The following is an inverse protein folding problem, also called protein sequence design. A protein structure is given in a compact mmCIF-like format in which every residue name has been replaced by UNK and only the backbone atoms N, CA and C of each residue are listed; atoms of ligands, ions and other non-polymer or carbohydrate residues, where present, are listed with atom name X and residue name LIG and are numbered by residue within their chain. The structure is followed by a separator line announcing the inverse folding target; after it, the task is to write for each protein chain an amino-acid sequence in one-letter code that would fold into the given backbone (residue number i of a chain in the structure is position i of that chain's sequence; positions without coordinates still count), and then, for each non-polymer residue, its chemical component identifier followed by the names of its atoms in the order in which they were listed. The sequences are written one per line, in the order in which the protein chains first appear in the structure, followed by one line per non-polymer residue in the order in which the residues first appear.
data_IF_909973691704
#
_entry.id   IF_909973691704
#
_cell.length_a   1.000
_cell.length_b   1.000
_cell.length_c   1.000
_cell.angle_alpha   90.00
_cell.angle_beta   90.00
_cell.angle_gamma   90.00
#
_symmetry.space_group_name_H-M   'P 1'
#
loop_
_entity.id
_entity.type
_entity.pdbx_description
1 polymer ?
#
# COMPACT_ATOMS: atom_id res chain seq x y z
N UNK A 1 2.64 -33.31 46.19
CA UNK A 1 2.33 -32.23 46.37
C UNK A 1 3.46 -31.47 45.51
N UNK A 2 3.36 -31.64 43.84
CA UNK A 2 4.57 -30.91 43.10
C UNK A 2 3.89 -30.51 41.67
N UNK A 3 2.43 -31.37 41.52
CA UNK A 3 1.58 -31.12 40.11
C UNK A 3 0.86 -29.94 40.50
N UNK A 4 1.03 -28.98 41.21
CA UNK A 4 0.05 -27.95 41.64
C UNK A 4 0.71 -26.48 41.38
N UNK A 5 2.08 -26.46 41.22
CA UNK A 5 3.21 -25.49 40.97
C UNK A 5 3.23 -25.63 39.76
N UNK A 6 3.49 -26.19 38.29
CA UNK A 6 3.75 -26.20 37.07
C UNK A 6 2.54 -25.56 36.53
N UNK A 7 1.33 -25.96 36.90
CA UNK A 7 0.13 -25.59 36.12
C UNK A 7 0.19 -24.09 36.59
N UNK A 8 0.23 -23.38 37.67
CA UNK A 8 0.22 -21.72 37.72
C UNK A 8 1.18 -21.01 36.66
N UNK A 9 2.90 -21.72 36.49
CA UNK A 9 3.48 -21.27 35.85
C UNK A 9 3.38 -20.92 34.21
N UNK A 10 2.32 -22.12 33.95
CA UNK A 10 2.28 -22.16 32.50
C UNK A 10 0.81 -20.99 31.83
N UNK A 11 0.46 -21.05 32.93
CA UNK A 11 -1.25 -20.21 32.60
C UNK A 11 -0.54 -18.42 32.90
N UNK A 12 0.42 -18.07 33.96
CA UNK A 12 1.12 -17.20 33.69
C UNK A 12 1.77 -16.54 32.42
N UNK A 13 2.70 -17.47 32.02
CA UNK A 13 3.16 -17.76 30.66
C UNK A 13 3.04 -17.30 29.32
N UNK A 14 1.42 -18.08 29.31
CA UNK A 14 0.45 -17.59 28.44
C UNK A 14 -0.31 -16.26 28.00
N UNK A 15 -0.75 -15.91 29.76
CA UNK A 15 -1.28 -14.74 29.75
C UNK A 15 -0.05 -13.67 29.21
N UNK A 16 1.21 -13.64 29.88
CA UNK A 16 1.90 -12.56 29.50
C UNK A 16 2.64 -12.43 28.19
N UNK A 17 2.39 -13.77 27.00
CA UNK A 17 2.68 -14.33 25.64
C UNK A 17 1.21 -13.27 24.91
N UNK A 18 0.31 -13.63 25.30
CA UNK A 18 -1.10 -12.97 25.04
C UNK A 18 -1.20 -11.75 25.23
N UNK A 19 -0.48 -10.79 25.97
CA UNK A 19 -0.44 -9.33 26.74
C UNK A 19 0.77 -8.59 25.42
N UNK A 20 1.56 -9.48 25.19
CA UNK A 20 2.66 -8.71 24.40
C UNK A 20 2.50 -8.73 22.62
N UNK A 21 1.69 -9.66 22.91
CA UNK A 21 1.30 -9.94 20.45
C UNK A 21 0.02 -8.69 20.70
N UNK A 22 -1.12 -8.40 21.98
CA UNK A 22 -1.59 -7.75 22.00
C UNK A 22 -1.37 -5.65 21.66
N UNK A 23 -0.39 -5.60 22.41
CA UNK A 23 0.35 -3.86 22.54
C UNK A 23 1.05 -3.97 20.93
N UNK A 24 1.35 -4.77 20.05
CA UNK A 24 2.10 -4.43 18.67
C UNK A 24 1.07 -3.84 17.60
N UNK A 25 -0.23 -4.17 18.03
CA UNK A 25 -1.23 -4.01 16.85
C UNK A 25 -2.01 -2.26 17.05
N UNK A 26 -2.14 -1.77 18.45
CA UNK A 26 -2.83 -0.80 18.93
C UNK A 26 -2.28 0.69 18.40
N UNK A 27 -1.26 0.80 17.30
CA UNK A 27 -0.54 1.58 16.04
C UNK A 27 -1.06 1.77 14.59
N UNK A 28 -1.91 0.96 14.67
CA UNK A 28 -2.27 0.73 13.26
C UNK A 28 -3.64 1.21 12.34
N UNK A 29 -4.39 2.05 13.29
CA UNK A 29 -5.49 2.79 12.86
C UNK A 29 -5.32 4.33 12.93
N UNK A 30 -4.65 4.65 12.70
CA UNK A 30 -4.73 6.36 12.13
C UNK A 30 -5.72 6.78 11.20
N UNK A 31 -7.18 6.70 11.19
CA UNK A 31 -8.29 7.23 10.49
C UNK A 31 -7.40 8.57 9.53
N UNK A 32 -7.30 8.21 8.13
CA UNK A 32 -7.12 8.45 6.92
C UNK A 32 -8.19 9.81 6.62
N UNK A 33 -7.96 10.92 6.63
CA UNK A 33 -9.06 12.34 6.66
C UNK A 33 -8.64 12.63 5.24
N UNK A 34 -9.22 12.86 4.60
CA UNK A 34 -9.40 13.30 2.89
C UNK A 34 -10.29 15.04 3.54
N UNK A 35 -9.90 16.31 3.17
CA UNK A 35 -10.55 16.88 3.72
C UNK A 35 -11.52 17.26 4.84
N UNK A 36 -10.86 16.67 5.99
CA UNK A 36 -11.92 16.55 7.10
C UNK A 36 -12.79 15.15 7.27
N UNK A 37 -12.91 14.73 6.36
CA UNK A 37 -13.77 13.43 5.65
C UNK A 37 -12.84 12.18 6.03
N UNK A 38 -13.57 11.15 6.90
CA UNK A 38 -12.83 9.96 6.99
C UNK A 38 -13.12 9.31 5.51
N UNK A 39 -11.41 8.67 5.30
CA UNK A 39 -11.77 7.82 4.30
C UNK A 39 -11.87 6.31 4.44
N UNK A 40 -12.55 5.55 3.77
CA UNK A 40 -12.52 4.05 4.07
C UNK A 40 -11.25 3.61 3.93
N UNK A 41 -11.00 2.67 4.65
CA UNK A 41 -9.67 2.11 4.79
C UNK A 41 -9.74 1.46 4.40
N UNK A 42 -8.84 0.56 3.31
CA UNK A 42 -8.72 -0.06 2.63
C UNK A 42 -7.30 -1.15 3.46
N UNK A 43 -8.04 -2.52 4.27
CA UNK A 43 -7.62 -3.41 5.36
C UNK A 43 -6.77 -4.21 4.45
N UNK A 44 -7.26 -4.52 3.15
CA UNK A 44 -6.92 -5.63 2.12
C UNK A 44 -5.69 -5.13 1.61
N UNK A 45 -5.68 -3.66 1.14
CA UNK A 45 -4.25 -3.08 0.47
C UNK A 45 -3.17 -2.72 1.33
N UNK A 46 -3.58 -2.73 2.92
CA UNK A 46 -2.77 -2.58 4.06
C UNK A 46 -2.13 -4.10 4.29
N UNK A 47 -3.04 -5.04 4.01
CA UNK A 47 -2.38 -6.72 4.09
C UNK A 47 -1.31 -6.84 3.30
N UNK A 48 -2.00 -6.38 2.08
CA UNK A 48 -0.90 -6.62 1.03
C UNK A 48 0.51 -6.14 1.03
N UNK A 49 0.45 -4.41 1.58
CA UNK A 49 1.31 -3.51 1.71
C UNK A 49 2.41 -4.63 2.61
N UNK A 50 2.09 -5.06 3.70
CA UNK A 50 2.61 -5.45 5.06
C UNK A 50 3.81 -7.06 4.76
N UNK A 51 2.77 -7.67 3.52
CA UNK A 51 2.86 -8.48 2.76
C UNK A 51 4.30 -8.65 2.22
N UNK A 52 3.89 -7.56 1.08
CA UNK A 52 5.15 -7.11 0.22
C UNK A 52 6.16 -6.70 0.92
N UNK A 53 6.60 -5.81 1.78
CA UNK A 53 7.15 -5.18 2.68
C UNK A 53 8.20 -6.84 3.72
N UNK A 54 7.16 -8.12 3.93
CA UNK A 54 8.10 -9.51 4.60
C UNK A 54 8.79 -9.63 3.47
N UNK A 55 7.84 -10.31 2.14
CA UNK A 55 8.78 -10.63 0.72
C UNK A 55 10.26 -9.98 0.81
N UNK A 56 10.03 -8.83 0.19
CA UNK A 56 11.25 -7.92 0.13
C UNK A 56 12.45 -8.02 1.26
N UNK A 57 12.01 -8.25 2.55
CA UNK A 57 12.73 -8.26 3.80
C UNK A 57 13.15 -9.95 3.70
N UNK A 58 12.71 -10.67 3.59
CA UNK A 58 13.25 -12.26 3.73
C UNK A 58 13.81 -12.88 2.20
N UNK A 59 13.74 -12.12 1.11
CA UNK A 59 14.53 -12.13 0.11
C UNK A 59 16.25 -11.65 0.17
N UNK A 60 15.98 -10.40 1.33
CA UNK A 60 17.30 -10.33 1.95
C UNK A 60 18.54 -11.06 2.75
N UNK A 61 17.42 -11.86 3.67
CA UNK A 61 17.92 -12.83 4.55
C UNK A 61 19.05 -14.24 3.62
N UNK A 62 18.16 -14.56 2.23
CA UNK A 62 18.18 -15.80 1.57
C UNK A 62 19.01 -15.47 0.67
N UNK A 63 19.72 -14.79 0.36
CA UNK A 63 20.40 -14.61 -0.85
C UNK A 63 20.08 -15.09 -1.86
N UNK A 64 18.43 -14.80 -2.42
CA UNK A 64 17.87 -15.40 -3.77
C UNK A 64 18.72 -14.67 -4.69
N UNK A 65 19.59 -15.35 -5.68
CA UNK A 65 19.80 -15.18 -6.64
C UNK A 65 18.74 -14.82 -7.73
N UNK A 66 18.74 -13.51 -8.84
CA UNK A 66 17.74 -13.11 -9.24
C UNK A 66 16.50 -11.99 -9.12
N UNK A 67 17.10 -10.91 -9.72
CA UNK A 67 16.94 -9.79 -10.40
C UNK A 67 15.63 -9.32 -9.46
N UNK A 68 14.78 -9.34 -8.97
CA UNK A 68 13.75 -8.46 -8.52
C UNK A 68 14.40 -7.11 -7.71
N UNK A 69 14.98 -5.98 -8.72
CA UNK A 69 15.40 -4.83 -7.54
C UNK A 69 14.36 -4.50 -6.47
N UNK A 70 15.30 -4.30 -5.74
CA UNK A 70 14.68 -3.58 -4.17
C UNK A 70 14.32 -2.08 -4.27
N UNK A 71 13.14 -1.72 -3.74
CA UNK A 71 12.98 -0.08 -3.22
C UNK A 71 11.18 -0.21 -2.84
N UNK A 72 11.03 0.98 -2.62
CA UNK A 72 9.94 1.94 -1.91
C UNK A 72 8.84 1.34 -3.17
N UNK A 73 9.04 1.75 -4.30
CA UNK A 73 8.58 1.57 -5.39
C UNK A 73 8.00 0.24 -5.89
N UNK A 74 8.94 -0.93 -5.69
CA UNK A 74 8.41 -2.07 -6.07
C UNK A 74 8.17 -3.05 -5.22
N UNK A 75 7.90 -2.27 -3.60
CA UNK A 75 6.89 -2.80 -3.21
C UNK A 75 5.66 -2.40 -3.03
N UNK A 76 5.27 -0.96 -3.55
CA UNK A 76 4.33 -0.73 -3.77
C UNK A 76 3.50 -1.50 -4.93
N UNK A 77 4.07 -1.57 -6.18
CA UNK A 77 3.63 -2.17 -7.20
C UNK A 77 3.61 -3.45 -6.33
N UNK A 78 4.20 -4.72 -6.09
CA UNK A 78 3.58 -5.63 -5.64
C UNK A 78 2.44 -5.40 -4.70
N UNK A 79 2.21 -4.52 -3.78
CA UNK A 79 1.09 -4.88 -2.87
C UNK A 79 -0.36 -4.19 -4.15
N UNK A 80 -0.03 -3.04 -5.06
CA UNK A 80 -1.17 -2.84 -6.21
C UNK A 80 -1.53 -3.68 -6.69
N UNK A 81 -0.65 -4.61 -7.34
CA UNK A 81 -0.45 -5.66 -8.42
C UNK A 81 -1.61 -6.91 -7.34
N UNK A 82 -0.91 -6.91 -5.97
CA UNK A 82 -1.93 -8.04 -5.10
C UNK A 82 -3.40 -7.67 -5.42
N UNK A 83 -3.65 -6.27 -4.94
CA UNK A 83 -4.84 -5.40 -4.95
C UNK A 83 -5.87 -5.59 -6.11
N UNK A 84 -5.42 -5.92 -7.16
CA UNK A 84 -6.04 -6.37 -8.81
C UNK A 84 -5.71 -4.67 -9.65
N UNK A 85 -5.25 -4.36 -9.12
CA UNK A 85 -4.31 -2.34 -9.75
C UNK A 85 -3.43 -2.15 -10.92
N UNK A 86 -2.35 -3.62 -11.07
CA UNK A 86 -1.88 -3.84 -11.77
C UNK A 86 -2.42 -5.30 -12.58
N UNK A 87 -1.98 -5.87 -13.34
CA UNK A 87 -2.08 -6.99 -14.05
C UNK A 87 -1.05 -8.18 -13.99
N UNK A 88 -0.54 -8.66 -14.33
CA UNK A 88 0.67 -9.66 -14.41
C UNK A 88 1.41 -9.73 -15.11
N UNK A 89 1.41 -8.41 -15.91
CA UNK A 89 2.09 -7.70 -17.54
C UNK A 89 2.33 -5.92 -16.69
N UNK A 90 2.22 -5.83 -15.63
CA UNK A 90 2.14 -4.84 -15.05
C UNK A 90 1.45 -3.79 -15.44
N UNK A 91 0.24 -3.88 -16.10
CA UNK A 91 0.00 -2.99 -16.82
C UNK A 91 -1.41 -2.69 -15.93
N UNK A 92 -1.69 -0.33 -15.56
CA UNK A 92 -2.58 -0.18 -14.81
C UNK A 92 -3.71 -0.66 -14.91
N UNK A 93 -4.43 -1.34 -14.21
CA UNK A 93 -6.48 -1.45 -14.04
C UNK A 93 -6.99 -0.61 -14.09
N UNK A 94 -6.92 0.16 -14.50
CA UNK A 94 -7.71 1.85 -14.41
C UNK A 94 -9.08 1.36 -14.18
N UNK A 95 -9.60 0.98 -14.58
CA UNK A 95 -11.62 0.63 -14.03
C UNK A 95 -11.55 0.37 -12.87
N UNK A 96 -10.42 0.21 -12.16
CA UNK A 96 -10.52 -1.08 -10.92
C UNK A 96 -9.93 -0.05 -9.48
N UNK A 97 -8.76 0.91 -10.24
CA UNK A 97 -8.82 1.70 -9.33
C UNK A 97 -10.20 3.26 -9.14
N UNK A 98 -10.47 3.50 -10.15
CA UNK A 98 -11.54 4.39 -10.51
C UNK A 98 -12.80 3.87 -9.58
N UNK A 99 -12.81 2.66 -9.17
CA UNK A 99 -14.10 2.13 -8.58
C UNK A 99 -13.48 2.10 -7.17
N UNK A 100 -12.23 1.74 -6.71
CA UNK A 100 -11.54 1.72 -5.48
C UNK A 100 -11.86 3.12 -5.00
N UNK A 101 -11.47 4.18 -5.91
CA UNK A 101 -12.07 5.70 -5.35
C UNK A 101 -13.49 5.60 -5.33
N UNK A 102 -14.41 5.66 -5.38
CA UNK A 102 -16.03 5.36 -5.00
C UNK A 102 -16.16 4.58 -3.82
N UNK A 103 -15.56 3.97 -3.63
CA UNK A 103 -15.50 3.10 -2.29
C UNK A 103 -14.64 4.17 -0.95
N UNK A 104 -14.04 4.61 -1.48
CA UNK A 104 -12.89 5.13 -0.58
C UNK A 104 -13.54 6.36 -0.28
N UNK A 105 -13.80 6.75 -1.35
CA UNK A 105 -14.51 8.20 -0.87
C UNK A 105 -15.57 9.15 -0.32
N UNK A 106 -15.65 9.48 0.51
CA UNK A 106 -17.79 9.95 1.01
C UNK A 106 -17.81 10.81 0.51
N UNK A 107 -17.25 11.58 -0.36
CA UNK A 107 -17.75 12.89 -1.33
C UNK A 107 -17.54 12.69 -2.93
N UNK A 108 -18.50 12.45 -3.64
CA UNK A 108 -18.57 12.28 -5.23
C UNK A 108 -17.85 13.09 -5.82
N UNK A 109 -17.72 14.32 -5.30
CA UNK A 109 -16.79 15.33 -5.64
C UNK A 109 -15.36 15.29 -5.76
N UNK A 110 -14.90 14.88 -4.10
CA UNK A 110 -13.75 14.83 -4.45
C UNK A 110 -13.41 13.48 -5.15
N UNK A 111 -13.91 12.18 -5.29
CA UNK A 111 -13.78 11.01 -6.26
C UNK A 111 -13.83 11.83 -7.71
N UNK A 112 -14.71 11.94 -8.13
CA UNK A 112 -14.81 12.96 -9.57
C UNK A 112 -13.10 13.30 -9.99
N UNK A 113 -12.88 14.40 -9.11
CA UNK A 113 -11.55 15.23 -9.03
C UNK A 113 -10.54 14.20 -9.35
N UNK A 114 -10.82 13.20 -7.88
CA UNK A 114 -9.34 12.03 -8.04
C UNK A 114 -9.41 11.21 -9.18
N UNK A 115 -10.27 11.06 -9.54
CA UNK A 115 -10.27 9.82 -10.84
C UNK A 115 -10.03 10.40 -12.04
N UNK A 116 -10.43 12.16 -12.65
CA UNK A 116 -9.60 12.61 -13.49
C UNK A 116 -8.00 12.93 -13.40
N UNK A 117 -7.39 13.27 -12.24
CA UNK A 117 -6.21 13.59 -12.09
C UNK A 117 -5.51 12.01 -12.02
N UNK A 118 -5.85 10.72 -11.33
CA UNK A 118 -5.76 10.11 -11.33
C UNK A 118 -5.40 9.01 -13.32
N UNK A 119 -6.65 9.45 -13.94
CA UNK A 119 -6.70 9.04 -15.03
C UNK A 119 -5.95 9.85 -16.38
N UNK A 120 -5.47 11.25 -16.32
CA UNK A 120 -4.96 12.17 -16.62
C UNK A 120 -2.95 11.19 -16.21
N UNK A 121 -2.76 10.81 -14.97
CA UNK A 121 -1.13 10.37 -14.57
C UNK A 121 -1.01 8.92 -15.34
N UNK A 122 -1.65 8.27 -15.91
CA UNK A 122 -2.08 6.97 -16.23
C UNK A 122 -1.62 7.08 -17.86
N UNK A 123 -2.48 8.53 -18.60
CA UNK A 123 -2.37 8.49 -19.78
C UNK A 123 -0.74 9.48 -19.91
N UNK A 124 -0.54 10.17 -19.23
CA UNK A 124 1.04 10.76 -18.90
C UNK A 124 1.95 9.82 -19.70
N UNK A 125 1.86 8.87 -18.68
CA UNK A 125 2.70 7.89 -18.32
C UNK A 125 2.59 6.37 -18.88
N UNK A 126 2.03 6.15 -19.54
CA UNK A 126 1.51 5.62 -20.67
C UNK A 126 1.06 3.91 -19.95
N UNK A 127 0.69 4.05 -18.91
CA UNK A 127 0.50 3.05 -17.85
C UNK A 127 -1.05 2.16 -18.28
N UNK A 128 -1.58 2.22 -19.59
CA UNK A 128 -2.64 1.98 -19.89
C UNK A 128 -2.55 1.12 -21.15
N UNK A 129 -1.01 0.82 -21.66
CA UNK A 129 -0.50 0.06 -23.04
C UNK A 129 1.03 -0.18 -22.75
N UNK A 130 2.12 0.33 -21.90
CA UNK A 130 2.87 -0.49 -21.44
C UNK A 130 2.65 -1.71 -20.90
N UNK A 131 2.71 -2.58 -21.98
CA UNK A 131 3.01 -4.04 -21.83
C UNK A 131 4.48 -4.31 -20.86
N UNK A 132 4.78 -4.55 -19.79
CA UNK A 132 6.00 -4.69 -18.91
C UNK A 132 7.09 -5.19 -19.62
N UNK A 133 7.88 -4.78 -20.53
CA UNK A 133 9.17 -5.85 -21.39
C UNK A 133 9.17 -7.01 -20.07
N UNK A 134 9.23 -8.08 -20.31
CA UNK A 134 9.17 -9.23 -19.42
C UNK A 134 10.85 -9.09 -19.28
N UNK A 135 11.50 -8.23 -19.66
CA UNK A 135 12.80 -8.08 -18.70
C UNK A 135 12.90 -6.82 -17.79
N UNK A 136 12.09 -6.28 -17.38
CA UNK A 136 11.40 -4.73 -16.85
C UNK A 136 11.09 -5.10 -15.40
N UNK A 137 12.44 -5.91 -14.78
CA UNK A 137 12.72 -6.55 -13.39
C UNK A 137 12.91 -4.91 -12.77
N UNK A 138 12.22 -3.40 -13.11
CA UNK A 138 12.85 -2.58 -12.64
C UNK A 138 11.68 -1.53 -12.26
N UNK A 139 10.88 -1.89 -11.40
CA UNK A 139 9.56 -0.88 -10.71
C UNK A 139 10.01 0.50 -11.07
N UNK A 140 10.56 0.93 -11.62
CA UNK A 140 11.39 2.60 -11.55
C UNK A 140 10.46 2.56 -12.75
N UNK A 141 9.73 2.14 -14.11
CA UNK A 141 9.28 2.31 -14.75
C UNK A 141 7.93 3.13 -14.53
N UNK A 142 7.40 2.34 -13.28
CA UNK A 142 5.93 3.08 -12.69
C UNK A 142 6.32 4.39 -11.42
N UNK A 143 7.37 4.57 -11.30
CA UNK A 143 8.12 5.60 -10.37
C UNK A 143 7.08 6.84 -10.76
N UNK A 144 7.51 7.51 -11.58
CA UNK A 144 6.52 8.57 -11.83
C UNK A 144 5.23 8.70 -11.93
N UNK A 145 4.70 7.78 -12.72
CA UNK A 145 3.16 7.32 -12.66
C UNK A 145 2.89 7.42 -10.94
N UNK A 146 3.43 6.61 -9.91
CA UNK A 146 3.32 6.35 -8.77
C UNK A 146 2.90 7.47 -7.89
N UNK A 147 4.35 8.69 -8.22
CA UNK A 147 4.50 10.02 -7.70
C UNK A 147 3.19 10.71 -8.46
N UNK A 148 3.13 10.58 -9.32
CA UNK A 148 1.78 12.14 -9.91
C UNK A 148 0.40 11.58 -9.08
N UNK A 149 0.54 9.90 -8.82
CA UNK A 149 -0.91 9.81 -8.38
C UNK A 149 -1.14 9.53 -7.15
N UNK A 150 0.31 9.62 -6.41
CA UNK A 150 0.82 10.16 -4.58
C UNK A 150 0.19 11.91 -5.16
N UNK A 151 0.59 12.51 -5.44
CA UNK A 151 0.42 14.10 -5.76
C UNK A 151 -0.89 14.63 -6.20
N UNK A 152 -1.35 13.83 -7.22
CA UNK A 152 -2.91 14.02 -6.87
C UNK A 152 -3.84 13.61 -5.91
N UNK A 153 -3.58 12.52 -4.95
CA UNK A 153 -4.55 12.24 -3.73
C UNK A 153 -3.75 13.28 -2.36
N UNK A 154 -2.97 13.76 -2.44
CA UNK A 154 -2.34 14.93 -1.91
C UNK A 154 -3.05 15.94 -1.91
N UNK A 155 -2.72 16.83 -3.01
CA UNK A 155 -3.81 17.62 -3.28
C UNK A 155 -5.09 17.72 -3.53
N UNK A 156 -6.15 16.85 -3.52
CA UNK A 156 -7.66 16.34 -3.34
C UNK A 156 -7.87 16.29 -2.24
N UNK A 157 -6.99 15.80 -0.98
CA UNK A 157 -7.12 15.52 0.12
C UNK A 157 -6.27 16.28 1.43
N UNK A 158 -5.28 17.45 0.63
CA UNK A 158 -4.55 18.03 1.70
C UNK A 158 -5.14 19.21 1.62
N UNK A 159 -5.34 20.03 2.26
CA UNK A 159 -5.75 21.66 2.17
C UNK A 159 -4.49 22.71 2.11
N UNK A 160 -4.46 23.33 1.27
CA UNK A 160 -3.21 24.55 1.22
C UNK A 160 -2.05 23.38 0.79
N UNK A 161 -2.40 21.88 0.24
CA UNK A 161 -1.02 21.31 -0.22
C UNK A 161 -0.51 22.23 -1.35
N UNK A 162 0.54 22.50 -1.28
CA UNK A 162 1.87 22.91 -2.59
C UNK A 162 3.07 21.39 -2.73
N UNK A 163 2.51 21.06 -3.82
CA UNK A 163 3.25 20.34 -4.68
C UNK A 163 5.32 20.73 -4.70
N UNK A 164 5.44 21.91 -4.67
CA UNK A 164 7.08 22.24 -4.85
C UNK A 164 7.18 22.27 -3.79
N UNK A 165 6.69 22.36 -2.49
CA UNK A 165 7.57 22.05 -1.35
C UNK A 165 7.96 20.57 -0.77
N UNK A 166 7.01 19.59 -1.49
CA UNK A 166 7.04 17.94 -1.54
C UNK A 166 7.90 17.61 -1.90
N UNK A 167 8.62 18.31 -3.07
CA UNK A 167 9.83 17.77 -4.04
C UNK A 167 11.11 17.85 -3.84
N UNK A 168 11.46 18.38 -2.88
CA UNK A 168 12.37 19.19 -2.35
C UNK A 168 12.78 17.20 -0.99
#
# INVERSE_FOLDING_TARGET
MKSFQLFRITVVAVVLLATVVSGFFDGVNKEVTCKGEKVQHNDKFNKNMIDCIAEFKTAKSNKMAGERKRGKTCIAICALTKDGLFDDKGVFMQSKMLSNIDESLPKKELATTLKAEITKCAETHNMTTVTSDPTDYICASHKEFLQCTMLSWMQTCIEGFDAEIWKE
#
